data_IF_637470252292
#
_entry.id   IF_637470252292
#
_cell.length_a   1.000
_cell.length_b   1.000
_cell.length_c   1.000
_cell.angle_alpha   90.00
_cell.angle_beta   90.00
_cell.angle_gamma   90.00
#
_symmetry.space_group_name_H-M   'P 1'
#
loop_
_entity.id
_entity.type
_entity.pdbx_description
1 polymer ?
#
# COMPACT_ATOMS: atom_id res chain seq x y z
N UNK A 1 3.51 -23.37 -4.27
CA UNK A 1 3.65 -23.14 -2.76
C UNK A 1 3.26 -21.70 -2.50
N UNK A 2 2.36 -21.37 -1.85
CA UNK A 2 2.71 -19.97 -1.17
C UNK A 2 3.61 -19.51 -0.38
N UNK A 3 4.83 -18.88 -0.29
CA UNK A 3 5.58 -18.26 0.09
C UNK A 3 5.08 -18.48 2.15
N UNK A 4 5.19 -18.55 2.69
CA UNK A 4 4.81 -18.32 3.81
C UNK A 4 5.23 -16.76 4.43
N UNK A 5 3.92 -16.08 5.33
CA UNK A 5 4.22 -14.92 5.30
C UNK A 5 5.39 -14.82 6.24
N UNK A 6 6.37 -13.50 6.39
CA UNK A 6 7.66 -13.27 7.39
C UNK A 6 7.06 -12.07 7.89
N UNK A 7 7.33 -12.20 9.13
CA UNK A 7 6.97 -10.76 10.04
C UNK A 7 7.54 -9.72 9.94
N UNK A 8 9.31 -10.49 9.75
CA UNK A 8 10.11 -9.35 9.83
C UNK A 8 9.95 -8.22 8.23
N UNK A 9 9.43 -9.11 7.46
CA UNK A 9 9.81 -8.51 5.74
C UNK A 9 8.43 -7.71 6.12
N UNK A 10 7.58 -7.92 6.41
CA UNK A 10 5.93 -7.49 6.90
C UNK A 10 6.14 -5.91 6.85
N UNK A 11 7.40 -5.73 8.67
CA UNK A 11 7.29 -4.55 9.25
C UNK A 11 8.15 -3.81 8.24
N UNK A 12 8.73 -4.16 7.45
CA UNK A 12 10.11 -3.37 6.57
C UNK A 12 9.29 -3.10 6.08
N UNK A 13 8.04 -3.39 4.99
CA UNK A 13 7.13 -3.38 3.84
C UNK A 13 6.17 -2.32 4.52
N UNK A 14 5.71 -2.16 5.90
CA UNK A 14 5.14 -0.83 6.16
C UNK A 14 5.83 0.12 6.42
N UNK A 15 7.38 0.23 7.02
CA UNK A 15 8.18 1.38 7.10
C UNK A 15 7.99 1.87 5.83
N UNK A 16 8.38 0.96 4.53
CA UNK A 16 8.90 2.01 3.40
C UNK A 16 6.93 2.33 3.05
N UNK A 17 6.28 1.86 3.09
CA UNK A 17 4.69 1.85 2.42
C UNK A 17 4.36 3.60 3.18
N UNK A 18 4.99 3.70 4.95
CA UNK A 18 4.69 4.78 5.37
C UNK A 18 5.50 5.83 4.74
N UNK A 19 6.69 5.82 4.90
CA UNK A 19 7.77 6.50 4.57
C UNK A 19 6.75 7.30 2.98
N UNK A 20 6.66 6.45 1.95
CA UNK A 20 6.63 7.23 1.19
C UNK A 20 4.87 7.45 1.14
N UNK A 21 3.94 7.47 1.68
CA UNK A 21 2.55 8.01 2.06
C UNK A 21 3.06 9.14 3.10
N UNK A 22 4.11 9.23 3.41
CA UNK A 22 4.22 10.91 4.51
C UNK A 22 4.89 11.95 3.05
N UNK A 23 5.37 11.44 2.23
CA UNK A 23 6.03 12.25 0.87
C UNK A 23 4.84 12.98 0.11
N UNK A 24 3.29 12.07 0.23
CA UNK A 24 2.16 12.38 -0.82
C UNK A 24 2.13 13.67 -0.53
N UNK A 25 2.17 15.06 -0.97
CA UNK A 25 1.13 16.26 -0.97
C UNK A 25 -0.29 16.17 -0.02
N UNK A 26 -0.15 17.09 0.66
CA UNK A 26 -2.19 17.34 1.33
C UNK A 26 -2.33 18.46 0.24
N UNK A 27 -3.76 18.28 0.07
CA UNK A 27 -4.26 18.66 -0.69
C UNK A 27 -5.71 19.57 -0.01
N UNK A 28 -6.06 20.59 -0.41
CA UNK A 28 -7.38 21.78 -0.28
C UNK A 28 -8.28 21.29 -1.38
N UNK A 29 -9.61 21.33 -0.40
CA UNK A 29 -10.64 21.57 -1.16
C UNK A 29 -10.64 22.33 -2.15
N UNK A 30 -11.09 21.71 -3.45
CA UNK A 30 -11.33 23.26 -4.45
C UNK A 30 -9.18 23.28 -5.48
N UNK A 31 -8.38 22.80 -4.46
CA UNK A 31 -6.97 23.13 -5.08
C UNK A 31 -6.53 22.27 -6.33
N UNK A 32 -7.07 22.05 -7.96
CA UNK A 32 -7.25 21.32 -8.62
C UNK A 32 -5.32 20.90 -9.16
N UNK A 33 -4.81 21.84 -8.37
CA UNK A 33 -3.07 21.38 -9.37
C UNK A 33 -2.51 20.77 -8.05
N UNK A 34 -3.25 20.95 -6.50
CA UNK A 34 -3.04 20.30 -6.02
C UNK A 34 -3.15 18.61 -6.40
N UNK A 35 -4.74 18.27 -6.19
CA UNK A 35 -5.23 17.33 -6.85
C UNK A 35 -4.11 16.40 -7.40
N UNK A 36 -3.94 17.18 -8.66
CA UNK A 36 -2.73 16.46 -9.26
C UNK A 36 -1.69 15.84 -8.88
N UNK A 37 -1.16 16.86 -8.89
CA UNK A 37 0.65 16.62 -8.07
C UNK A 37 0.13 15.59 -7.28
N UNK A 38 -0.46 16.05 -5.80
CA UNK A 38 -1.19 14.25 -4.79
C UNK A 38 -1.28 12.83 -5.99
N UNK A 39 -1.99 13.12 -7.02
CA UNK A 39 -2.19 11.98 -7.50
C UNK A 39 -0.84 11.49 -8.69
N UNK A 40 -0.07 12.42 -8.69
CA UNK A 40 0.57 11.76 -9.43
C UNK A 40 2.20 11.05 -8.69
N UNK A 41 2.16 12.13 -7.29
CA UNK A 41 3.04 11.21 -5.82
C UNK A 41 2.48 9.66 -5.64
N UNK A 42 1.08 9.72 -5.87
CA UNK A 42 0.50 8.18 -5.52
C UNK A 42 0.93 7.13 -6.75
N UNK A 43 1.16 7.82 -8.27
CA UNK A 43 1.56 6.90 -8.73
C UNK A 43 2.79 6.61 -9.08
N UNK A 44 3.77 7.61 -8.58
CA UNK A 44 5.13 7.41 -8.35
C UNK A 44 5.37 6.41 -7.53
N UNK A 45 4.65 6.15 -6.14
CA UNK A 45 4.68 5.53 -5.33
C UNK A 45 4.10 4.27 -5.79
N UNK A 46 3.27 3.69 -5.96
CA UNK A 46 2.82 2.55 -7.09
C UNK A 46 3.69 2.20 -7.55
N UNK A 47 4.53 3.03 -8.29
CA UNK A 47 5.86 2.02 -9.24
C UNK A 47 6.68 1.78 -8.73
N UNK A 48 7.29 2.71 -7.67
CA UNK A 48 8.79 2.39 -7.10
C UNK A 48 8.01 1.05 -6.22
N UNK A 49 7.07 0.65 -5.57
CA UNK A 49 6.37 -0.54 -4.89
C UNK A 49 6.74 -1.80 -6.03
N UNK A 50 6.48 -1.46 -7.11
CA UNK A 50 6.19 -2.12 -7.62
C UNK A 50 7.59 -2.85 -8.79
N UNK A 51 8.28 -2.11 -8.58
CA UNK A 51 9.77 -1.87 -9.09
C UNK A 51 10.83 -2.15 -7.90
N UNK A 52 10.77 -1.14 -6.68
CA UNK A 52 12.12 -1.83 -6.03
C UNK A 52 11.66 -3.34 -4.95
N UNK A 53 10.18 -3.30 -4.75
CA UNK A 53 9.11 -4.11 -3.66
C UNK A 53 8.62 -5.25 -3.96
N UNK A 54 8.50 -5.24 -4.98
CA UNK A 54 7.69 -6.47 -6.21
C UNK A 54 5.96 -6.56 -5.70
N UNK A 55 5.49 -5.22 -5.50
CA UNK A 55 4.50 -5.10 -5.21
C UNK A 55 3.71 -5.19 -6.91
N UNK A 56 2.67 -5.85 -6.68
CA UNK A 56 1.57 -6.01 -8.34
C UNK A 56 0.37 -5.49 -7.76
N UNK A 57 0.19 -4.27 -8.62
CA UNK A 57 -0.72 -3.43 -8.35
C UNK A 57 -1.94 -3.38 -9.44
N UNK A 58 -2.82 -3.69 -9.23
CA UNK A 58 -3.83 -3.93 -10.46
C UNK A 58 -4.84 -2.34 -10.67
N UNK A 59 -5.10 -1.65 -11.86
CA UNK A 59 -5.56 -0.65 -11.36
C UNK A 59 -7.21 -0.64 -12.39
N UNK A 60 -7.70 -1.33 -12.30
CA UNK A 60 -9.14 -1.88 -13.31
C UNK A 60 -10.03 -0.30 -13.00
N UNK A 61 -11.05 0.10 -14.02
CA UNK A 61 -11.89 0.87 -13.25
C UNK A 61 -12.54 1.01 -12.47
N UNK A 62 -13.18 -0.25 -11.86
CA UNK A 62 -13.74 -0.54 -11.03
C UNK A 62 -13.24 -0.66 -9.69
N UNK A 63 -12.14 -1.69 -9.16
CA UNK A 63 -11.65 -1.49 -7.98
C UNK A 63 -10.08 -2.06 -8.32
N UNK A 64 -9.16 -1.07 -7.50
CA UNK A 64 -8.03 -1.13 -7.11
C UNK A 64 -7.53 -2.25 -6.66
N UNK A 65 -6.32 -2.85 -6.97
CA UNK A 65 -5.92 -4.05 -6.53
C UNK A 65 -4.70 -4.28 -6.08
N UNK A 66 -3.93 -4.33 -4.89
CA UNK A 66 -2.76 -4.72 -4.61
C UNK A 66 -2.15 -5.77 -3.60
N UNK A 67 -1.71 -6.72 -4.53
CA UNK A 67 -0.68 -7.58 -3.26
C UNK A 67 1.12 -7.57 -3.18
N UNK A 68 1.52 -6.93 -2.25
CA UNK A 68 2.73 -6.97 -1.26
C UNK A 68 2.67 -7.48 -0.15
N UNK A 69 4.14 -8.30 -0.21
CA UNK A 69 4.54 -9.28 1.11
C UNK A 69 3.86 -10.33 1.42
N UNK A 70 3.03 -10.86 0.18
CA UNK A 70 1.30 -11.64 0.34
C UNK A 70 0.88 -11.50 1.08
N UNK A 71 0.43 -9.81 1.75
CA UNK A 71 -0.65 -9.49 1.91
C UNK A 71 -1.45 -8.75 0.26
N UNK A 72 -2.69 -9.31 0.64
CA UNK A 72 -3.62 -8.50 -0.88
C UNK A 72 -4.74 -7.43 -0.10
N UNK A 73 -5.25 -6.69 -0.70
CA UNK A 73 -5.76 -5.65 -0.49
C UNK A 73 -7.10 -4.86 -1.79
N UNK A 74 -7.95 -4.54 -1.61
CA UNK A 74 -8.48 -3.98 -2.82
C UNK A 74 -9.52 -2.76 -2.30
N UNK A 75 -9.50 -1.39 -3.19
CA UNK A 75 -9.51 0.33 -3.02
C UNK A 75 -10.43 0.28 -4.11
N UNK A 76 -11.95 1.08 -3.76
CA UNK A 76 -12.58 1.79 -5.00
C UNK A 76 -12.19 3.40 -4.90
N UNK A 77 -11.68 4.05 -3.32
CA UNK A 77 -11.56 5.53 -3.59
C UNK A 77 -10.07 5.84 -4.21
N UNK A 78 -9.42 4.77 -4.57
CA UNK A 78 -8.08 5.15 -5.18
C UNK A 78 -6.75 4.60 -4.41
N UNK A 79 -5.93 4.95 -5.21
CA UNK A 79 -4.67 4.56 -4.66
C UNK A 79 -4.17 5.08 -2.97
N UNK A 80 -4.64 6.24 -2.48
CA UNK A 80 -4.10 6.50 -1.17
C UNK A 80 -5.21 5.79 -0.25
N UNK A 81 -6.25 5.32 -0.97
CA UNK A 81 -6.62 4.34 0.00
C UNK A 81 -6.32 3.02 0.07
N UNK A 82 -5.92 2.73 -1.43
CA UNK A 82 -5.66 1.31 -1.21
C UNK A 82 -4.40 1.11 -0.58
N UNK A 83 -3.62 1.82 -0.25
CA UNK A 83 -1.99 1.86 0.73
C UNK A 83 -2.22 1.99 1.84
N UNK A 84 -3.38 2.79 2.25
CA UNK A 84 -4.10 2.67 3.64
C UNK A 84 -4.36 1.34 4.36
N UNK A 85 -5.26 0.83 3.53
CA UNK A 85 -6.24 -0.85 3.70
C UNK A 85 -4.87 -1.47 3.47
N UNK A 86 -4.05 -1.17 2.73
CA UNK A 86 -2.72 -2.65 2.76
C UNK A 86 -2.16 -2.27 3.71
N UNK A 87 -1.66 -1.24 4.75
CA UNK A 87 -1.18 -0.96 6.13
C UNK A 87 -2.18 -1.56 6.84
N UNK A 88 -3.34 -1.25 6.75
CA UNK A 88 -4.35 -2.21 8.16
C UNK A 88 -4.54 -3.73 8.10
N UNK A 89 -4.50 -3.85 6.55
CA UNK A 89 -3.99 -5.62 6.21
C UNK A 89 -3.17 -6.32 6.92
N UNK A 90 -1.84 -5.43 6.38
CA UNK A 90 -0.03 -6.07 6.75
C UNK A 90 -0.01 -5.93 8.71
N UNK A 91 -0.60 -4.89 9.13
CA UNK A 91 -0.90 -4.90 10.75
C UNK A 91 -1.36 -5.90 11.45
N UNK A 92 -2.90 -6.47 10.78
CA UNK A 92 -3.73 -7.57 10.58
C UNK A 92 -3.16 -9.43 10.54
N UNK A 93 -2.37 -9.14 9.53
CA UNK A 93 -1.28 -10.33 9.09
C UNK A 93 -0.52 -10.51 10.31
N UNK A 94 0.29 -9.57 11.12
CA UNK A 94 1.60 -9.63 12.16
C UNK A 94 0.74 -9.89 13.38
N UNK A 95 -0.18 -9.45 13.33
CA UNK A 95 -0.74 -9.62 14.93
C UNK A 95 -1.20 -11.19 14.60
N UNK A 96 -2.03 -11.67 13.66
CA UNK A 96 -2.23 -13.02 13.68
C UNK A 96 -1.35 -13.71 13.72
N UNK A 97 0.16 -13.57 13.26
CA UNK A 97 0.80 -14.49 13.03
C UNK A 97 1.76 -14.39 14.67
N UNK A 98 1.70 -13.31 15.12
CA UNK A 98 2.32 -13.31 16.07
C UNK A 98 1.63 -14.33 17.56
N UNK A 99 0.37 -13.90 17.66
CA UNK A 99 -0.91 -15.05 18.07
C UNK A 99 -0.80 -16.29 17.84
N UNK A 100 -0.69 -16.82 16.54
CA UNK A 100 -0.17 -18.10 16.42
C UNK A 100 0.96 -19.00 16.54
N UNK A 101 1.81 -17.94 17.16
CA UNK A 101 3.02 -18.75 17.43
C UNK A 101 3.19 -19.31 19.01
N UNK A 102 3.24 -21.02 19.01
CA UNK A 102 3.13 -21.40 20.43
C UNK A 102 4.65 -20.29 21.35
#
# INVERSE_FOLDING_TARGET
MKRPLDIAELKRLIDVVEMQLCMVPDVKVGDRDGWERRNAALRKMADYLTECEGARIALPFDAKGMKLGGVSTSCTAGLGGLFRNWLVAARRAIAKLESDRP
#
